data_IF_983469447488
#
_entry.id   IF_983469447488
#
_cell.length_a   1.000
_cell.length_b   1.000
_cell.length_c   1.000
_cell.angle_alpha   90.00
_cell.angle_beta   90.00
_cell.angle_gamma   90.00
#
_symmetry.space_group_name_H-M   'P 1'
#
loop_
_entity.id
_entity.type
_entity.pdbx_description
1 polymer ?
#
# COMPACT_ATOMS: atom_id res chain seq x y z
N UNK A 1 4.39 25.99 14.45
CA UNK A 1 5.48 25.07 13.44
C UNK A 1 4.36 24.88 12.28
N UNK A 2 5.28 24.94 11.13
CA UNK A 2 4.59 25.05 9.69
C UNK A 2 4.81 23.40 9.25
N UNK A 3 3.69 23.27 8.89
CA UNK A 3 3.62 21.45 8.25
C UNK A 3 4.32 21.14 6.80
N UNK A 4 5.09 20.39 6.39
CA UNK A 4 5.27 20.59 5.28
C UNK A 4 4.37 20.30 3.94
N UNK A 5 4.35 20.60 2.94
CA UNK A 5 3.26 20.44 1.86
C UNK A 5 3.09 18.52 1.71
N UNK A 6 2.54 17.73 2.32
CA UNK A 6 2.28 16.47 1.87
C UNK A 6 2.17 16.99 -0.48
N UNK A 7 2.77 15.79 -0.64
CA UNK A 7 2.18 15.33 -2.01
C UNK A 7 1.08 14.42 -2.33
N UNK A 8 1.68 13.94 -1.03
CA UNK A 8 0.81 12.25 -1.01
C UNK A 8 0.37 12.46 0.34
N UNK A 9 -0.91 11.41 0.61
CA UNK A 9 -1.57 11.31 2.63
C UNK A 9 -1.73 13.04 2.92
N UNK A 10 -2.17 13.83 1.87
CA UNK A 10 -2.27 15.43 2.67
C UNK A 10 -3.09 15.22 3.84
N UNK A 11 -3.86 14.62 4.39
CA UNK A 11 -4.95 14.55 5.56
C UNK A 11 -4.27 13.56 6.85
N UNK A 12 -2.88 12.87 6.72
CA UNK A 12 -2.26 11.84 7.56
C UNK A 12 -1.93 12.89 9.04
N UNK A 13 -1.44 14.55 8.93
CA UNK A 13 -0.79 15.06 10.26
C UNK A 13 -2.24 15.00 10.63
N UNK A 14 -3.72 15.50 10.20
CA UNK A 14 -4.26 15.93 11.21
C UNK A 14 -4.95 14.67 11.47
N UNK A 15 -4.98 13.08 11.14
CA UNK A 15 -5.27 11.78 11.76
C UNK A 15 -4.27 11.74 12.80
N UNK A 16 -3.15 11.84 12.71
CA UNK A 16 -2.00 11.18 13.50
C UNK A 16 -2.26 12.49 14.56
N UNK A 17 -2.69 13.76 14.68
CA UNK A 17 -2.77 14.47 15.58
C UNK A 17 -3.44 14.01 16.48
N UNK A 18 -5.09 13.23 16.17
CA UNK A 18 -6.14 13.08 16.24
C UNK A 18 -6.01 11.11 17.39
N UNK A 19 -5.81 10.82 16.68
CA UNK A 19 -5.61 9.20 16.90
C UNK A 19 -4.12 8.40 16.21
N UNK A 20 -4.02 7.70 16.92
CA UNK A 20 -2.96 6.69 16.51
C UNK A 20 -3.08 5.58 15.43
N UNK A 21 -2.29 6.24 14.25
CA UNK A 21 -2.85 4.75 13.15
C UNK A 21 -1.96 3.69 13.13
N UNK A 22 -2.50 2.74 12.71
CA UNK A 22 -2.26 1.69 12.48
C UNK A 22 -1.94 1.02 11.10
N UNK A 23 -0.31 1.16 10.57
CA UNK A 23 -0.52 0.55 9.29
C UNK A 23 -0.57 -0.61 9.43
N UNK A 24 -0.81 -1.75 8.07
CA UNK A 24 -0.86 -3.01 8.02
C UNK A 24 0.69 -3.39 7.77
N UNK A 25 0.62 -4.85 7.83
CA UNK A 25 2.36 -5.77 8.25
C UNK A 25 2.53 -6.00 6.89
N UNK A 26 3.59 -7.02 6.89
CA UNK A 26 4.32 -7.39 5.42
C UNK A 26 3.10 -8.06 4.23
N UNK A 27 2.44 -7.51 3.25
CA UNK A 27 1.66 -7.99 2.51
C UNK A 27 1.99 -9.00 1.75
N UNK A 28 3.63 -8.93 1.69
CA UNK A 28 4.17 -10.18 0.92
C UNK A 28 4.66 -11.32 1.28
N UNK A 29 3.99 -11.44 2.32
CA UNK A 29 3.84 -12.91 2.89
C UNK A 29 2.70 -13.32 3.04
N UNK A 30 1.30 -12.25 2.96
CA UNK A 30 0.03 -12.56 2.78
C UNK A 30 0.15 -13.35 1.26
N UNK A 31 0.93 -12.57 0.05
CA UNK A 31 0.75 -13.01 -1.67
C UNK A 31 1.41 -14.07 -1.35
N UNK A 32 2.23 -14.95 -0.67
CA UNK A 32 2.84 -15.79 -0.85
C UNK A 32 2.00 -17.19 -0.27
N UNK A 33 1.02 -17.11 0.42
CA UNK A 33 0.31 -18.11 0.62
C UNK A 33 -1.24 -18.41 -0.42
N UNK A 34 -0.58 -17.26 -1.16
CA UNK A 34 -2.25 -17.51 -2.47
C UNK A 34 -1.69 -18.70 -3.76
N UNK A 35 -0.12 -18.60 -3.70
CA UNK A 35 0.09 -20.14 -4.75
C UNK A 35 -0.06 -19.80 -6.33
N UNK A 36 0.36 -18.11 -6.61
CA UNK A 36 -0.11 -17.07 -7.54
C UNK A 36 0.37 -18.07 -8.58
N UNK A 37 -0.09 -18.44 -9.92
CA UNK A 37 0.95 -18.44 -11.31
C UNK A 37 1.29 -17.29 -12.09
N UNK A 38 2.12 -17.51 -12.48
CA UNK A 38 2.94 -16.87 -13.45
C UNK A 38 1.43 -15.87 -14.45
N UNK A 39 0.51 -16.50 -14.96
CA UNK A 39 0.13 -15.60 -15.46
C UNK A 39 -1.16 -15.06 -14.94
N UNK A 40 -1.42 -15.36 -13.11
CA UNK A 40 -2.13 -14.41 -12.29
C UNK A 40 -1.20 -13.17 -11.83
N UNK A 41 0.26 -13.57 -11.71
CA UNK A 41 1.10 -12.08 -11.31
C UNK A 41 0.80 -11.26 -13.09
N UNK A 42 0.98 -11.67 -13.94
CA UNK A 42 1.20 -10.94 -14.92
C UNK A 42 -0.02 -10.10 -15.17
N UNK A 43 -1.31 -10.61 -15.13
CA UNK A 43 -2.41 -9.99 -15.11
C UNK A 43 -3.02 -9.63 -16.45
N UNK A 44 -3.90 -9.38 -17.07
CA UNK A 44 -4.33 -9.23 -18.50
C UNK A 44 -3.02 -8.12 -19.02
N UNK A 45 -3.07 -7.12 -17.96
CA UNK A 45 -2.21 -6.09 -18.95
C UNK A 45 -0.61 -6.67 -19.14
N UNK A 46 -0.35 -7.31 -18.45
CA UNK A 46 1.51 -8.08 -18.66
C UNK A 46 1.20 -9.34 -19.67
N UNK A 47 0.19 -9.79 -20.37
CA UNK A 47 0.06 -11.47 -20.63
C UNK A 47 1.11 -11.24 -21.53
N UNK A 48 1.19 -10.40 -22.31
CA UNK A 48 2.29 -11.10 -23.49
C UNK A 48 3.80 -10.31 -23.52
N UNK A 49 4.17 -9.55 -22.16
CA UNK A 49 5.30 -9.38 -21.89
C UNK A 49 6.24 -10.18 -21.28
#
# INVERSE_FOLDING_TARGET
MTLPAYTHAQALPGILAQRIAILDGAMGTMIQRFKLTEEQYRGERFKDF
#
